data_IF_009920041572
#
_entry.id   IF_009920041572
#
_cell.length_a   1.000
_cell.length_b   1.000
_cell.length_c   1.000
_cell.angle_alpha   90.00
_cell.angle_beta   90.00
_cell.angle_gamma   90.00
#
_symmetry.space_group_name_H-M   'P 1'
#
loop_
_entity.id
_entity.type
_entity.pdbx_description
1 polymer ?
#
# COMPACT_ATOMS: atom_id res chain seq x y z
N UNK A 1 -10.23 -28.71 -8.23
CA UNK A 1 -10.46 -26.78 -8.02
C UNK A 1 -9.55 -26.47 -9.09
N UNK A 2 -10.30 -25.61 -10.73
CA UNK A 2 -9.77 -25.53 -11.33
C UNK A 2 -8.41 -23.93 -11.13
N UNK A 3 -7.87 -23.74 -11.66
CA UNK A 3 -6.97 -22.70 -11.30
C UNK A 3 -7.42 -21.38 -11.64
N UNK A 4 -7.28 -20.14 -11.46
CA UNK A 4 -7.50 -18.93 -11.32
C UNK A 4 -6.95 -18.78 -13.20
N UNK A 5 -7.67 -17.92 -14.09
CA UNK A 5 -7.38 -17.58 -15.03
C UNK A 5 -6.67 -16.40 -14.63
N UNK A 6 -5.93 -15.96 -15.75
CA UNK A 6 -4.99 -14.11 -15.57
C UNK A 6 -6.15 -13.22 -15.73
N UNK A 7 -7.17 -13.47 -16.53
CA UNK A 7 -8.27 -12.18 -16.68
C UNK A 7 -9.37 -12.65 -15.74
N UNK A 8 -9.78 -13.71 -15.16
CA UNK A 8 -10.11 -13.74 -13.92
C UNK A 8 -9.80 -12.84 -12.81
N UNK A 9 -8.22 -13.11 -12.62
CA UNK A 9 -7.72 -12.55 -11.37
C UNK A 9 -7.61 -10.86 -11.55
N UNK A 10 -7.49 -10.51 -12.68
CA UNK A 10 -7.49 -9.07 -13.12
C UNK A 10 -9.13 -8.80 -12.86
N UNK A 11 -10.33 -8.98 -13.14
CA UNK A 11 -11.27 -8.47 -12.98
C UNK A 11 -11.67 -8.78 -11.76
N UNK A 12 -11.33 -9.73 -10.75
CA UNK A 12 -11.46 -10.21 -9.34
C UNK A 12 -10.51 -8.62 -8.90
N UNK A 13 -9.46 -8.37 -9.19
CA UNK A 13 -8.54 -7.04 -8.14
C UNK A 13 -9.28 -6.23 -8.14
N UNK A 14 -9.46 -5.60 -9.70
CA UNK A 14 -10.45 -4.74 -9.88
C UNK A 14 -11.62 -4.59 -8.97
N UNK A 15 -12.12 -5.27 -8.97
CA UNK A 15 -13.25 -5.21 -8.06
C UNK A 15 -12.81 -5.07 -6.43
N UNK A 16 -11.68 -5.83 -5.90
CA UNK A 16 -11.36 -5.46 -4.66
C UNK A 16 -10.70 -4.13 -4.48
N UNK A 17 -10.19 -3.62 -5.52
CA UNK A 17 -9.30 -2.07 -5.45
C UNK A 17 -10.49 -0.66 -5.56
N UNK A 18 -11.61 -1.24 -6.36
CA UNK A 18 -12.83 -0.29 -6.19
C UNK A 18 -13.33 -0.20 -5.10
N UNK A 19 -13.99 -1.40 -4.61
CA UNK A 19 -14.39 -1.72 -3.10
C UNK A 19 -12.95 -0.98 -1.60
N UNK A 20 -12.10 -0.66 -2.21
CA UNK A 20 -11.25 -0.64 -0.83
C UNK A 20 -11.19 0.73 -0.52
N UNK A 21 -11.12 0.84 0.74
CA UNK A 21 -10.77 2.62 1.12
C UNK A 21 -9.19 2.94 0.76
N UNK A 22 -9.57 3.62 -0.16
CA UNK A 22 -8.08 4.08 -0.38
C UNK A 22 -7.69 5.61 -0.10
N UNK A 23 -7.01 6.02 0.34
CA UNK A 23 -6.07 7.07 1.33
C UNK A 23 -5.16 7.51 0.49
N UNK A 24 -4.67 8.76 0.64
CA UNK A 24 -3.44 9.27 0.13
C UNK A 24 -3.11 10.43 1.47
N UNK A 25 -2.10 10.38 1.97
CA UNK A 25 -1.18 10.71 3.00
C UNK A 25 -1.52 12.10 2.63
N UNK A 26 -1.31 13.05 3.37
CA UNK A 26 -1.09 14.22 3.29
C UNK A 26 0.23 14.78 3.40
N UNK A 27 1.05 14.32 4.02
CA UNK A 27 2.57 14.49 4.48
C UNK A 27 3.74 12.91 3.29
N UNK A 28 4.54 13.70 3.02
CA UNK A 28 5.99 12.84 2.79
C UNK A 28 6.69 11.80 3.49
N UNK A 29 6.93 10.93 3.83
CA UNK A 29 7.81 10.13 4.69
C UNK A 29 8.92 9.83 4.33
N UNK A 30 9.98 9.59 5.57
CA UNK A 30 11.35 9.33 5.52
C UNK A 30 11.58 7.88 6.21
N UNK A 31 12.94 7.55 6.06
CA UNK A 31 13.44 6.93 6.65
C UNK A 31 14.74 7.28 7.58
N UNK A 32 14.43 7.14 8.67
CA UNK A 32 15.05 7.66 9.67
C UNK A 32 16.15 6.24 10.64
N UNK A 33 16.69 6.46 11.03
CA UNK A 33 17.58 6.14 12.02
C UNK A 33 16.63 6.16 13.73
N UNK A 34 16.57 4.68 14.01
CA UNK A 34 15.85 4.76 15.51
C UNK A 34 16.88 5.08 16.87
N UNK A 35 16.93 5.43 18.32
CA UNK A 35 17.84 5.97 19.04
C UNK A 35 16.91 4.32 19.76
N UNK A 36 18.28 3.69 20.46
CA UNK A 36 18.34 2.83 20.80
C UNK A 36 17.29 2.61 22.01
N UNK A 37 16.99 1.70 22.93
CA UNK A 37 15.79 1.79 23.78
C UNK A 37 14.68 2.88 23.81
N UNK A 38 13.96 3.06 22.35
CA UNK A 38 12.92 4.46 22.13
C UNK A 38 12.02 3.41 21.62
N UNK A 39 10.61 4.06 22.45
CA UNK A 39 9.44 3.49 21.56
C UNK A 39 9.65 4.23 19.97
N UNK A 40 8.90 3.65 18.97
CA UNK A 40 8.92 4.30 17.86
C UNK A 40 8.07 5.87 17.56
N UNK A 41 8.67 6.58 17.47
CA UNK A 41 7.46 8.12 16.66
C UNK A 41 6.14 7.55 17.06
N UNK A 42 5.06 8.33 16.94
CA UNK A 42 3.68 8.45 17.70
C UNK A 42 3.01 8.30 16.15
N UNK A 43 4.10 8.75 14.92
CA UNK A 43 3.46 8.79 13.72
C UNK A 43 4.37 7.83 12.69
N UNK A 44 5.05 7.03 12.99
CA UNK A 44 5.77 6.03 12.46
C UNK A 44 4.50 4.79 11.67
N UNK A 45 5.10 4.96 10.41
CA UNK A 45 4.12 3.77 10.32
C UNK A 45 4.75 2.60 9.88
N UNK A 46 6.20 2.14 10.02
CA UNK A 46 6.76 1.11 10.41
C UNK A 46 8.15 0.99 10.76
N UNK A 47 8.73 -0.08 11.52
CA UNK A 47 10.00 0.02 11.99
C UNK A 47 10.82 -1.33 11.54
N UNK A 48 11.87 -0.70 10.94
CA UNK A 48 12.47 -2.01 10.59
C UNK A 48 13.65 -2.11 10.48
N UNK A 49 14.57 -3.31 10.75
CA UNK A 49 15.55 -3.33 11.79
C UNK A 49 16.59 -3.81 10.45
N UNK A 50 17.90 -2.83 9.99
CA UNK A 50 18.67 -3.46 9.30
C UNK A 50 19.86 -3.74 9.88
N UNK A 51 20.45 -4.87 10.02
CA UNK A 51 21.42 -5.19 10.59
C UNK A 51 21.34 -5.17 12.02
N UNK A 52 22.04 -4.39 12.60
CA UNK A 52 22.58 -3.92 13.85
C UNK A 52 21.62 -2.57 14.31
N UNK A 53 20.80 -1.77 13.31
CA UNK A 53 20.23 -0.47 13.38
C UNK A 53 18.21 -0.94 13.25
N UNK A 54 18.13 0.12 14.06
CA UNK A 54 16.55 0.26 13.09
C UNK A 54 16.29 1.76 12.82
N UNK A 55 15.51 1.46 11.81
CA UNK A 55 14.88 2.26 10.86
C UNK A 55 13.28 2.95 11.07
N UNK A 56 12.99 4.05 11.65
CA UNK A 56 11.17 4.13 11.62
C UNK A 56 11.09 4.85 10.10
N UNK A 57 9.86 4.69 9.67
CA UNK A 57 8.93 5.12 8.47
C UNK A 57 8.43 6.51 9.27
N UNK A 58 8.70 7.35 8.56
CA UNK A 58 8.34 8.90 9.49
C UNK A 58 7.66 10.01 9.16
N UNK A 59 6.88 10.93 9.20
CA UNK A 59 6.51 12.08 8.10
C UNK A 59 8.01 12.68 8.15
N UNK A 60 8.45 13.29 6.62
CA UNK A 60 9.02 14.20 6.55
C UNK A 60 9.59 15.35 7.19
N UNK A 61 10.37 15.48 8.13
CA UNK A 61 10.23 17.10 8.09
C UNK A 61 10.43 18.03 7.35
N UNK A 62 10.56 19.29 7.41
CA UNK A 62 9.67 20.35 6.10
C UNK A 62 11.55 20.43 5.89
N UNK A 63 11.74 20.86 4.71
CA UNK A 63 13.24 20.83 4.12
C UNK A 63 13.95 20.02 4.53
N UNK A 64 13.58 18.88 4.75
CA UNK A 64 14.84 18.00 4.50
C UNK A 64 15.31 17.99 3.09
N UNK A 65 16.67 17.20 3.10
CA UNK A 65 17.30 16.98 2.00
C UNK A 65 17.43 15.37 1.60
N UNK A 66 16.78 14.65 2.38
CA UNK A 66 16.77 13.00 2.79
C UNK A 66 15.80 12.46 1.19
N UNK A 67 16.12 11.27 1.05
CA UNK A 67 15.09 10.87 0.18
C UNK A 67 13.71 10.48 0.72
N UNK A 68 12.81 11.45 0.33
CA UNK A 68 11.25 11.15 0.62
C UNK A 68 10.51 10.25 -0.17
N UNK A 69 9.54 10.08 0.49
CA UNK A 69 8.21 9.06 -0.24
C UNK A 69 7.10 9.52 0.15
N UNK A 70 6.44 9.55 -1.12
CA UNK A 70 5.00 9.74 -1.57
C UNK A 70 4.47 8.38 -0.94
N UNK A 71 2.95 8.28 0.01
CA UNK A 71 2.73 7.33 0.56
C UNK A 71 1.04 7.15 0.61
N UNK A 72 0.52 6.14 0.32
CA UNK A 72 -1.18 5.90 -0.01
C UNK A 72 -1.17 4.61 0.88
N UNK A 73 -2.61 4.30 1.04
CA UNK A 73 -2.96 3.39 1.87
C UNK A 73 -4.35 2.46 1.24
N UNK A 74 -4.40 1.16 1.48
CA UNK A 74 -5.60 0.44 1.22
C UNK A 74 -5.90 0.12 2.76
N UNK A 75 -7.12 -0.25 2.98
CA UNK A 75 -8.08 -0.88 3.82
C UNK A 75 -8.88 -1.91 3.03
N UNK A 76 -9.01 -2.95 3.09
CA UNK A 76 -10.02 -3.73 2.48
C UNK A 76 -11.10 -3.92 2.63
N UNK A 77 -12.25 -3.85 1.86
CA UNK A 77 -13.93 -4.15 1.90
C UNK A 77 -13.67 -6.17 2.86
N UNK A 78 -14.62 -5.81 3.73
CA UNK A 78 -14.88 -7.51 3.92
C UNK A 78 -15.79 -8.20 2.72
N UNK A 79 -15.79 -9.50 2.60
CA UNK A 79 -16.16 -10.12 1.81
C UNK A 79 -15.85 -9.94 0.76
N UNK A 80 -14.70 -9.74 0.12
CA UNK A 80 -13.79 -9.60 -1.25
C UNK A 80 -12.71 -11.04 -1.01
N UNK A 81 -12.10 -10.91 -1.92
CA UNK A 81 -10.28 -11.38 -2.27
C UNK A 81 -9.54 -10.90 -2.64
N UNK A 82 -8.79 -10.59 -1.63
CA UNK A 82 -7.47 -9.76 -2.18
C UNK A 82 -6.32 -10.88 -2.43
N UNK A 83 -6.40 -11.76 -2.35
CA UNK A 83 -5.20 -12.72 -2.63
C UNK A 83 -4.63 -12.33 -4.60
N UNK A 84 -3.29 -11.86 -4.53
CA UNK A 84 -2.21 -11.18 -5.19
C UNK A 84 -2.48 -10.48 -5.41
N UNK A 85 -3.29 -8.83 -4.52
CA UNK A 85 -3.55 -7.80 -4.87
C UNK A 85 -2.32 -7.26 -5.23
N UNK A 86 -1.01 -7.32 -3.86
CA UNK A 86 0.57 -7.11 -3.92
C UNK A 86 1.11 -7.03 -5.52
N UNK A 87 1.26 -8.72 -5.85
CA UNK A 87 1.86 -8.55 -6.96
C UNK A 87 1.61 -7.78 -8.28
N UNK A 88 -0.46 -7.94 -8.42
CA UNK A 88 -0.66 -7.39 -9.45
C UNK A 88 -0.43 -6.00 -9.75
N UNK A 89 -1.00 -5.16 -8.50
CA UNK A 89 -1.13 -4.01 -8.06
C UNK A 89 0.51 -3.24 -8.27
N UNK A 90 1.80 -3.83 -7.74
CA UNK A 90 2.84 -3.01 -8.42
C UNK A 90 2.86 -3.63 -9.64
N UNK A 91 2.72 -4.57 -10.83
CA UNK A 91 3.51 -4.98 -12.06
C UNK A 91 2.57 -3.97 -12.76
N UNK A 92 1.30 -3.30 -12.38
CA UNK A 92 0.56 -2.27 -13.06
C UNK A 92 1.34 -0.66 -12.77
N UNK A 93 1.91 -0.03 -11.35
CA UNK A 93 2.41 0.74 -11.27
C UNK A 93 4.06 0.71 -12.16
N UNK A 94 4.74 -0.45 -11.96
CA UNK A 94 5.79 -0.66 -12.69
C UNK A 94 5.86 -0.40 -14.13
N UNK A 95 4.44 -0.88 -15.24
CA UNK A 95 4.29 -0.61 -16.35
C UNK A 95 3.90 0.68 -16.60
N UNK A 96 2.97 1.16 -16.06
CA UNK A 96 2.11 2.71 -16.48
C UNK A 96 2.44 3.43 -15.63
N UNK A 97 3.43 3.24 -14.38
CA UNK A 97 4.10 4.64 -13.31
C UNK A 97 5.25 4.49 -13.78
N UNK A 98 6.19 3.70 -14.40
CA UNK A 98 7.23 3.00 -14.32
C UNK A 98 8.43 3.51 -13.03
N UNK A 99 7.70 3.32 -12.14
CA UNK A 99 8.20 3.32 -10.94
C UNK A 99 8.01 2.00 -9.89
N UNK A 100 9.09 1.77 -9.00
CA UNK A 100 8.98 0.77 -8.02
C UNK A 100 8.27 1.35 -6.89
N UNK A 101 7.78 -0.17 -6.46
CA UNK A 101 7.08 0.29 -4.90
C UNK A 101 7.52 -0.19 -3.57
N UNK A 102 7.37 0.59 -2.70
CA UNK A 102 7.75 -0.10 -1.49
C UNK A 102 5.99 -0.58 -0.34
N UNK A 103 5.99 -1.49 -0.01
CA UNK A 103 5.29 -2.13 0.40
C UNK A 103 5.09 -2.44 1.75
N UNK A 104 3.97 -2.06 2.67
CA UNK A 104 4.56 -2.11 4.35
C UNK A 104 2.76 -2.93 4.69
N UNK A 105 2.76 -3.70 4.77
CA UNK A 105 1.51 -4.55 5.34
C UNK A 105 1.08 -4.34 6.81
N UNK A 106 0.36 -4.08 7.76
CA UNK A 106 0.07 -4.32 8.98
C UNK A 106 -0.92 -5.14 8.93
N UNK A 107 -1.55 -5.30 10.29
CA UNK A 107 -2.14 -5.94 11.02
C UNK A 107 -4.11 -4.90 11.03
N UNK A 108 -5.04 -4.94 10.29
CA UNK A 108 -6.09 -4.49 10.20
C UNK A 108 -6.84 -4.34 11.69
N UNK A 109 -6.90 -3.23 12.10
CA UNK A 109 -7.10 -2.61 13.54
C UNK A 109 -9.03 -3.44 13.86
N UNK A 110 -9.50 -3.70 12.99
CA UNK A 110 -10.89 -3.79 12.64
C UNK A 110 -10.55 -5.55 13.18
N UNK A 111 -9.71 -6.02 12.74
CA UNK A 111 -9.50 -7.50 13.60
C UNK A 111 -10.68 -8.53 13.44
N UNK A 112 -11.44 -8.83 12.14
CA UNK A 112 -12.58 -9.62 12.21
C UNK A 112 -12.18 -10.70 11.28
N UNK A 113 -13.04 -11.92 11.64
CA UNK A 113 -12.65 -13.43 10.77
C UNK A 113 -12.99 -12.74 9.52
N UNK A 114 -13.74 -12.42 8.97
CA UNK A 114 -14.25 -11.72 7.28
C UNK A 114 -12.53 -11.13 7.23
N UNK A 115 -12.09 -10.33 7.56
CA UNK A 115 -10.81 -9.42 6.77
C UNK A 115 -9.97 -10.60 6.41
N UNK A 116 -9.58 -11.24 7.68
CA UNK A 116 -8.67 -12.79 7.57
C UNK A 116 -9.35 -13.43 6.36
N UNK A 117 -10.35 -13.68 6.16
CA UNK A 117 -10.38 -14.54 4.69
C UNK A 117 -10.52 -13.19 3.55
N UNK A 118 -10.44 -12.23 3.87
CA UNK A 118 -10.23 -11.44 2.37
C UNK A 118 -8.92 -11.14 2.48
N UNK A 119 -8.24 -10.60 3.25
CA UNK A 119 -6.92 -9.85 3.53
C UNK A 119 -5.67 -10.65 4.21
N UNK A 120 -6.10 -11.40 4.63
CA UNK A 120 -5.25 -12.33 5.54
C UNK A 120 -5.01 -11.26 7.08
N UNK A 121 -6.29 -10.45 7.30
CA UNK A 121 -6.37 -9.65 8.44
C UNK A 121 -5.20 -8.50 8.53
N UNK A 122 -4.72 -7.90 7.26
CA UNK A 122 -3.90 -6.82 7.07
C UNK A 122 -4.44 -5.41 6.05
N UNK A 123 -4.09 -4.83 6.57
CA UNK A 123 -3.98 -3.55 5.53
C UNK A 123 -2.90 -3.13 4.61
N UNK A 124 -2.58 -2.70 3.56
CA UNK A 124 -1.35 -1.58 2.88
C UNK A 124 -0.88 -0.77 3.08
N UNK A 125 0.40 0.01 3.83
CA UNK A 125 0.92 1.26 2.88
C UNK A 125 1.73 0.72 1.68
N UNK A 126 1.64 2.10 0.99
CA UNK A 126 2.33 1.57 -0.60
C UNK A 126 3.17 2.92 -0.93
N UNK A 127 4.27 2.91 -0.68
CA UNK A 127 5.20 4.22 -1.28
C UNK A 127 5.68 4.42 -2.34
N UNK A 128 6.15 5.14 -3.31
CA UNK A 128 7.16 5.68 -4.27
C UNK A 128 7.85 6.79 -3.89
N UNK A 129 8.45 6.79 -4.65
CA UNK A 129 9.51 8.53 -4.47
C UNK A 129 8.52 9.62 -4.81
N UNK A 130 8.60 10.92 -4.69
CA UNK A 130 8.28 11.78 -4.22
C UNK A 130 7.85 12.32 -5.50
N UNK A 131 8.61 12.21 -6.48
CA UNK A 131 9.18 12.47 -8.40
C UNK A 131 7.99 11.44 -8.89
N UNK A 132 7.28 10.46 -8.28
CA UNK A 132 6.59 9.57 -9.52
C UNK A 132 5.21 9.83 -8.24
N UNK A 133 5.17 10.49 -7.33
CA UNK A 133 4.08 10.38 -6.87
C UNK A 133 2.38 11.01 -7.12
N UNK A 134 2.67 11.54 -8.08
CA UNK A 134 1.45 11.78 -9.02
C UNK A 134 0.77 11.51 -9.81
N UNK A 135 1.67 10.56 -11.01
CA UNK A 135 1.27 9.42 -11.61
C UNK A 135 1.15 7.80 -10.95
N UNK A 136 1.75 7.91 -9.77
CA UNK A 136 1.60 6.58 -9.03
C UNK A 136 0.11 6.76 -8.40
N UNK A 137 -0.49 7.89 -7.90
CA UNK A 137 -1.62 8.13 -7.22
C UNK A 137 -2.53 7.82 -8.59
N UNK A 138 -2.04 8.99 -9.56
CA UNK A 138 -3.09 8.26 -10.59
C UNK A 138 -3.73 7.64 -11.53
N UNK A 139 -2.36 6.48 -11.17
CA UNK A 139 -2.89 4.93 -11.85
C UNK A 139 -3.88 4.25 -11.12
N UNK A 140 -3.28 4.69 -9.91
CA UNK A 140 -4.14 3.64 -8.67
C UNK A 140 -5.56 4.00 -8.69
N UNK A 141 -5.89 5.59 -9.08
CA UNK A 141 -7.46 5.80 -9.32
C UNK A 141 -7.82 5.79 -10.46
N UNK A 142 -7.03 5.47 -11.52
CA UNK A 142 -7.48 4.69 -13.24
C UNK A 142 -8.16 3.07 -12.58
N UNK A 143 -7.51 2.36 -11.97
CA UNK A 143 -7.75 0.89 -11.40
C UNK A 143 -9.17 1.26 -10.60
N UNK A 144 -8.89 2.01 -9.91
CA UNK A 144 -10.32 2.12 -8.54
C UNK A 144 -11.27 2.41 -10.16
N UNK A 145 -11.45 3.46 -10.40
CA UNK A 145 -12.88 4.19 -11.55
C UNK A 145 -12.24 2.83 -12.31
N UNK A 146 -11.73 1.99 -13.18
CA UNK A 146 -11.89 1.09 -13.88
C UNK A 146 -13.01 -0.45 -13.45
N UNK A 147 -12.42 -0.40 -12.08
CA UNK A 147 -13.13 -1.67 -11.56
C UNK A 147 -14.70 -1.32 -10.99
N UNK A 148 -14.94 0.28 -10.40
CA UNK A 148 -16.42 0.34 -10.67
C UNK A 148 -17.32 0.68 -11.77
N UNK A 149 -16.45 0.56 -13.02
CA UNK A 149 -17.49 0.45 -14.30
C UNK A 149 -17.68 -1.37 -14.42
N UNK A 150 -17.00 -2.05 -13.88
CA UNK A 150 -17.12 -3.42 -13.98
C UNK A 150 -18.26 -3.77 -13.09
N UNK A 151 -19.03 -2.93 -12.03
CA UNK A 151 -19.35 -3.60 -11.27
C UNK A 151 -21.05 -2.91 -11.15
N UNK A 152 -20.76 -2.15 -12.27
CA UNK A 152 -22.24 -1.49 -13.25
C UNK A 152 -22.83 -1.97 -14.00
#
# INVERSE_FOLDING_TARGET
>A
MALETQEQMEARLLGVIAESQFDVLADDYIWQPMEADRAPARDAIACVRDGSMWHEFVPAPVGTSAQRYRVVSFHFKEGGDAAGFVAWLAAHLKRSAGTGSVVICGKDRRDTPALFQTSQGVFDYWCCSVAAGEKFVAVIRSLIEGGRKQVR
#
